data_IF_237364992041
#
_entry.id   IF_237364992041
#
_cell.length_a   1.000
_cell.length_b   1.000
_cell.length_c   1.000
_cell.angle_alpha   90.00
_cell.angle_beta   90.00
_cell.angle_gamma   90.00
#
_symmetry.space_group_name_H-M   'P 1'
#
loop_
_entity.id
_entity.type
_entity.pdbx_description
1 polymer ?
#
# COMPACT_ATOMS: atom_id res chain seq x y z
N UNK A 1 -8.27 -35.82 13.49
CA UNK A 1 -7.26 -34.52 13.35
C UNK A 1 -7.28 -33.77 11.82
N UNK A 2 -7.99 -32.76 11.41
CA UNK A 2 -7.60 -33.09 10.13
C UNK A 2 -6.05 -31.97 9.44
N UNK A 3 -5.65 -33.02 8.82
CA UNK A 3 -4.41 -32.91 8.32
C UNK A 3 -4.30 -31.79 7.71
N UNK A 4 -3.19 -30.73 7.80
CA UNK A 4 -3.10 -29.61 7.19
C UNK A 4 -2.33 -29.68 5.98
N UNK A 5 -2.86 -28.78 4.97
CA UNK A 5 -2.45 -28.96 3.26
C UNK A 5 -1.39 -27.73 3.64
N UNK A 6 -0.10 -28.16 2.75
CA UNK A 6 0.91 -27.22 2.86
C UNK A 6 0.78 -26.91 1.55
N UNK A 7 -0.01 -27.58 0.41
CA UNK A 7 0.20 -27.16 -1.14
C UNK A 7 -0.68 -26.32 -1.36
N UNK A 8 -1.56 -26.32 -0.63
CA UNK A 8 -2.76 -25.20 -1.10
C UNK A 8 -3.43 -24.49 0.29
N UNK A 9 -2.59 -23.77 0.55
CA UNK A 9 -3.12 -23.20 2.37
C UNK A 9 -4.11 -21.89 1.99
N UNK A 10 -5.16 -21.76 2.79
CA UNK A 10 -6.47 -20.99 2.60
C UNK A 10 -5.88 -19.44 2.38
N UNK A 11 -6.48 -18.71 2.08
CA UNK A 11 -6.09 -16.85 1.92
C UNK A 11 -5.75 -16.39 3.24
N UNK A 12 -6.35 -17.19 4.27
CA UNK A 12 -6.47 -16.48 5.27
C UNK A 12 -5.16 -17.04 6.52
N UNK A 13 -4.32 -18.00 5.71
CA UNK A 13 -2.90 -18.34 6.52
C UNK A 13 -2.05 -17.83 5.61
N UNK A 14 -2.13 -17.67 4.18
CA UNK A 14 -1.52 -17.30 3.83
C UNK A 14 -1.27 -15.72 3.99
N UNK A 15 -2.14 -14.61 4.59
CA UNK A 15 -2.20 -13.32 4.80
C UNK A 15 -1.59 -13.26 6.46
N UNK A 16 -1.74 -14.46 7.49
CA UNK A 16 -1.03 -14.65 8.42
C UNK A 16 0.66 -14.25 8.87
N UNK A 17 0.50 -15.27 7.48
CA UNK A 17 2.31 -15.57 7.36
C UNK A 17 2.85 -14.65 6.76
N UNK A 18 4.17 -14.63 7.81
CA UNK A 18 5.38 -13.66 7.31
C UNK A 18 6.00 -13.30 5.76
N UNK A 19 5.71 -12.62 4.92
CA UNK A 19 5.94 -12.51 3.67
C UNK A 19 7.20 -13.46 2.87
N UNK A 20 7.94 -13.43 4.16
CA UNK A 20 9.05 -14.29 3.49
C UNK A 20 9.23 -15.86 3.72
N UNK A 21 7.76 -16.24 4.65
CA UNK A 21 7.44 -17.39 4.91
C UNK A 21 6.44 -17.63 3.93
N UNK A 22 6.12 -17.56 3.02
CA UNK A 22 4.75 -17.62 1.86
C UNK A 22 5.16 -18.56 0.66
N UNK A 23 4.01 -19.83 0.78
CA UNK A 23 4.54 -20.29 -0.42
C UNK A 23 4.92 -20.30 -1.83
N UNK A 24 4.73 -18.70 -1.99
CA UNK A 24 4.60 -18.18 -2.86
C UNK A 24 5.43 -16.66 -2.22
N UNK A 25 6.81 -16.34 -2.67
CA UNK A 25 6.82 -14.83 -2.23
C UNK A 25 6.51 -13.65 -2.92
N UNK A 26 5.62 -12.47 -2.19
CA UNK A 26 4.96 -11.57 -2.53
C UNK A 26 5.26 -10.45 -1.73
N UNK A 27 6.00 -9.15 -2.13
CA UNK A 27 5.62 -7.79 -1.52
C UNK A 27 4.25 -7.69 -0.33
N UNK A 28 4.71 -6.99 0.45
CA UNK A 28 3.56 -6.37 1.10
C UNK A 28 3.04 -5.03 0.40
N UNK A 29 3.79 -4.28 -0.17
CA UNK A 29 4.12 -2.91 -0.46
C UNK A 29 3.41 -2.63 -1.69
N UNK A 30 2.65 -1.21 -1.81
CA UNK A 30 1.82 -1.08 -3.18
C UNK A 30 1.65 0.11 -3.55
N UNK A 31 1.90 0.64 -4.83
CA UNK A 31 1.59 2.28 -5.45
C UNK A 31 0.03 2.45 -5.03
N UNK A 32 0.02 3.70 -4.21
CA UNK A 32 -1.01 3.95 -3.93
C UNK A 32 -1.60 5.31 -4.97
N UNK A 33 -2.36 5.83 -5.50
CA UNK A 33 -3.12 6.97 -6.21
C UNK A 33 -3.68 7.87 -4.49
N UNK A 34 -2.61 9.21 -4.33
CA UNK A 34 -3.29 9.75 -3.25
C UNK A 34 -3.59 11.49 -4.24
N UNK A 35 -5.23 11.60 -3.93
CA UNK A 35 -5.54 13.15 -4.21
C UNK A 35 -5.41 13.89 -3.08
N UNK A 36 -4.83 15.02 -2.97
CA UNK A 36 -5.03 15.85 -2.33
C UNK A 36 -6.18 16.73 -2.40
N UNK A 37 -6.63 17.21 -1.14
CA UNK A 37 -7.99 18.15 -0.50
C UNK A 37 -8.13 19.34 -0.99
N UNK A 38 -7.05 19.77 -1.60
CA UNK A 38 -6.89 21.49 -1.91
C UNK A 38 -6.99 21.66 -3.59
N UNK A 39 -5.29 20.79 -4.27
CA UNK A 39 -5.56 20.81 -5.69
C UNK A 39 -6.61 19.76 -6.35
N UNK A 40 -7.19 18.78 -5.69
CA UNK A 40 -7.68 17.86 -6.99
C UNK A 40 -6.51 17.03 -7.40
N UNK A 41 -5.34 16.97 -7.30
CA UNK A 41 -5.03 16.25 -8.27
C UNK A 41 -3.95 15.20 -7.84
N UNK A 42 -3.91 14.43 -8.74
CA UNK A 42 -3.73 12.45 -8.25
C UNK A 42 -2.06 12.70 -8.40
N UNK A 43 -1.55 12.06 -7.37
CA UNK A 43 0.26 12.36 -7.30
C UNK A 43 0.11 10.19 -6.81
N UNK A 44 1.22 9.70 -8.02
CA UNK A 44 1.46 8.40 -7.19
C UNK A 44 2.41 8.64 -6.21
N UNK A 45 1.97 7.55 -4.87
CA UNK A 45 3.66 7.47 -3.83
C UNK A 45 3.56 6.01 -3.61
N UNK A 46 4.03 5.43 -3.00
CA UNK A 46 4.31 4.53 -2.44
C UNK A 46 3.85 4.03 -1.01
N UNK A 47 3.21 3.16 -0.69
CA UNK A 47 2.45 2.86 0.51
C UNK A 47 3.57 3.08 1.95
N UNK A 48 4.79 2.68 1.73
CA UNK A 48 6.24 2.54 2.73
C UNK A 48 7.14 3.65 2.52
N UNK A 49 6.76 4.88 1.60
CA UNK A 49 7.59 5.88 1.18
C UNK A 49 8.02 6.56 2.23
N UNK A 50 9.64 6.33 2.29
CA UNK A 50 11.14 7.01 3.25
C UNK A 50 10.26 8.62 3.20
N UNK A 51 10.67 9.39 1.84
CA UNK A 51 10.54 10.81 2.04
C UNK A 51 9.14 11.41 2.31
N UNK A 52 9.06 12.12 3.07
CA UNK A 52 7.42 13.39 2.60
C UNK A 52 7.66 13.33 0.90
N UNK A 53 6.25 13.09 0.41
CA UNK A 53 5.71 13.47 -0.37
C UNK A 53 4.63 14.72 -0.09
N UNK A 54 5.20 15.79 -1.17
CA UNK A 54 4.32 16.96 -1.72
C UNK A 54 3.41 17.01 -2.86
N UNK A 55 2.21 17.62 -3.01
CA UNK A 55 1.39 17.93 -4.08
C UNK A 55 2.32 18.54 -5.18
N UNK A 56 2.47 18.13 -6.30
CA UNK A 56 3.14 18.48 -7.46
C UNK A 56 2.65 19.88 -7.72
N UNK A 57 1.34 20.53 -7.33
CA UNK A 57 0.86 21.48 -8.02
C UNK A 57 0.48 22.35 -6.50
N UNK A 58 -0.03 22.55 -5.58
CA UNK A 58 -0.25 23.24 -4.59
C UNK A 58 0.90 23.07 -2.93
N UNK A 59 2.53 22.31 -3.62
CA UNK A 59 3.28 22.02 -2.89
C UNK A 59 2.84 21.81 -1.01
N UNK A 60 1.65 21.48 -0.94
CA UNK A 60 1.04 20.85 0.38
C UNK A 60 1.73 19.73 0.49
N UNK A 61 1.96 19.23 1.82
CA UNK A 61 2.53 18.29 2.47
C UNK A 61 1.28 16.61 2.36
N UNK A 62 1.24 15.83 1.52
CA UNK A 62 -0.10 14.65 1.20
C UNK A 62 0.47 13.20 1.96
N UNK A 63 1.87 13.20 2.15
CA UNK A 63 2.31 11.87 3.01
C UNK A 63 3.58 12.18 4.12
N UNK A 64 3.41 11.83 4.87
CA UNK A 64 4.46 11.55 5.86
C UNK A 64 4.97 10.42 6.31
N UNK A 65 6.45 10.17 6.27
CA UNK A 65 7.00 8.93 6.96
C UNK A 65 6.95 8.08 7.85
N UNK A 66 6.52 7.02 8.03
CA UNK A 66 6.79 6.17 9.56
C UNK A 66 7.34 5.16 8.61
N UNK A 67 8.08 4.49 10.38
CA UNK A 67 8.37 3.20 10.48
C UNK A 67 8.09 1.60 9.78
N UNK A 68 6.47 2.19 8.79
CA UNK A 68 5.67 1.16 8.11
C UNK A 68 4.91 2.00 7.20
N UNK A 69 3.32 1.78 6.82
CA UNK A 69 2.57 2.58 5.84
C UNK A 69 2.86 4.09 6.80
N UNK A 70 3.18 4.66 5.51
CA UNK A 70 3.45 6.04 5.96
C UNK A 70 1.64 6.85 6.13
N UNK A 71 1.63 7.96 6.73
CA UNK A 71 0.67 8.74 7.44
C UNK A 71 -0.27 9.54 6.47
N UNK A 72 -1.14 9.94 5.95
CA UNK A 72 -1.65 10.87 5.31
C UNK A 72 -2.13 11.79 5.64
N UNK A 73 -1.98 13.16 4.90
CA UNK A 73 -1.97 14.18 5.89
C UNK A 73 -3.64 14.10 5.95
N UNK A 74 -4.54 14.96 6.43
CA UNK A 74 -5.88 15.79 6.79
C UNK A 74 -6.62 15.98 5.14
N UNK A 75 -7.78 14.77 5.20
CA UNK A 75 -8.69 15.47 4.06
C UNK A 75 -8.16 14.90 2.48
N UNK A 76 -6.87 14.32 2.34
CA UNK A 76 -6.38 13.47 1.21
C UNK A 76 -7.24 12.01 1.34
N UNK A 77 -7.56 11.81 0.29
CA UNK A 77 -8.01 10.41 -0.38
C UNK A 77 -6.98 9.46 -1.13
N UNK A 78 -7.33 8.27 -0.60
CA UNK A 78 -5.85 7.44 -1.33
C UNK A 78 -6.78 5.94 -1.89
N UNK A 79 -6.22 5.93 -2.88
CA UNK A 79 -6.71 4.42 -3.52
C UNK A 79 -5.95 3.71 -4.20
N UNK A 80 -5.40 2.08 -3.83
CA UNK A 80 -4.61 1.46 -4.29
C UNK A 80 -4.44 1.47 -5.77
N UNK A 81 -3.23 1.38 -6.53
CA UNK A 81 -3.48 0.92 -7.87
C UNK A 81 -3.45 -0.52 -8.02
N UNK A 82 -4.30 -1.09 -8.63
CA UNK A 82 -4.64 -2.19 -8.95
C UNK A 82 -4.55 -2.14 -10.39
N UNK A 83 -3.54 -3.11 -11.14
CA UNK A 83 -3.55 -3.67 -12.40
C UNK A 83 -4.87 -3.91 -12.72
N UNK A 84 -5.50 -3.06 -13.80
CA UNK A 84 -6.59 -3.59 -14.61
C UNK A 84 -5.79 -4.45 -15.31
N UNK A 85 -6.77 -5.96 -15.45
CA UNK A 85 -6.25 -7.00 -16.33
C UNK A 85 -6.91 -6.33 -17.52
N UNK A 86 -5.95 -6.71 -18.74
CA UNK A 86 -6.54 -6.28 -19.99
C UNK A 86 -7.62 -7.54 -20.29
#
# INVERSE_FOLDING_TARGET
MPVKDLLYPTLEEVKRTNKRKKLIAEPNGSFIKVKCASCEHQTVCYSHTQRKRNCDECNSPIWYPTGGMGRLAEGCIWAVIRKTAN
#
